data_IF_242468640590
#
_entry.id   IF_242468640590
#
_cell.length_a   1.000
_cell.length_b   1.000
_cell.length_c   1.000
_cell.angle_alpha   90.00
_cell.angle_beta   90.00
_cell.angle_gamma   90.00
#
_symmetry.space_group_name_H-M   'P 1'
#
loop_
_entity.id
_entity.type
_entity.pdbx_description
1 polymer ?
#
# COMPACT_ATOMS: atom_id res chain seq x y z
N UNK A 1 12.60 -17.90 -19.45
CA UNK A 1 11.87 -18.17 -17.71
C UNK A 1 10.32 -19.17 -18.32
N UNK A 2 10.69 -19.98 -17.15
CA UNK A 2 9.87 -21.08 -16.68
C UNK A 2 7.83 -20.68 -16.71
N UNK A 3 7.14 -21.17 -16.99
CA UNK A 3 5.81 -20.38 -16.97
C UNK A 3 5.23 -21.01 -15.30
N UNK A 4 5.70 -21.53 -14.45
CA UNK A 4 5.28 -21.32 -13.25
C UNK A 4 5.99 -20.30 -12.62
N UNK A 5 7.55 -19.66 -12.71
CA UNK A 5 7.72 -18.53 -12.37
C UNK A 5 7.50 -17.65 -12.64
N UNK A 6 6.92 -17.73 -13.76
CA UNK A 6 6.10 -16.28 -14.44
C UNK A 6 5.08 -16.22 -13.16
N UNK A 7 4.11 -17.19 -13.24
CA UNK A 7 3.25 -17.18 -12.52
C UNK A 7 3.14 -16.85 -10.85
N UNK A 8 4.28 -17.61 -10.07
CA UNK A 8 4.65 -16.70 -8.83
C UNK A 8 5.26 -15.32 -9.26
N UNK A 9 5.84 -14.77 -9.53
CA UNK A 9 5.73 -13.47 -9.86
C UNK A 9 4.30 -12.29 -9.80
N UNK A 10 3.70 -12.82 -10.82
CA UNK A 10 1.99 -12.54 -11.50
C UNK A 10 1.71 -12.54 -9.79
N UNK A 11 1.47 -13.60 -9.67
CA UNK A 11 0.85 -13.65 -7.67
C UNK A 11 1.62 -12.90 -6.88
N UNK A 12 2.95 -12.30 -6.72
CA UNK A 12 3.71 -10.94 -5.96
C UNK A 12 3.13 -9.70 -6.25
N UNK A 13 3.37 -9.75 -7.34
CA UNK A 13 2.02 -8.19 -8.33
C UNK A 13 1.32 -8.21 -7.73
N UNK A 14 0.08 -9.12 -8.01
CA UNK A 14 -1.17 -9.09 -7.26
C UNK A 14 -1.20 -8.39 -6.17
N UNK A 15 -0.61 -9.42 -4.94
CA UNK A 15 -0.58 -9.18 -3.97
C UNK A 15 0.24 -7.58 -3.09
N UNK A 16 1.33 -7.04 -3.91
CA UNK A 16 1.83 -5.68 -3.70
C UNK A 16 0.52 -4.70 -4.21
N UNK A 17 0.08 -5.08 -5.37
CA UNK A 17 -1.31 -4.31 -5.78
C UNK A 17 -2.53 -3.88 -4.49
N UNK A 18 -2.99 -5.15 -4.17
CA UNK A 18 -3.77 -5.26 -3.52
C UNK A 18 -3.83 -4.68 -1.64
N UNK A 19 -1.99 -4.25 -1.68
CA UNK A 19 -1.67 -3.83 -0.34
C UNK A 19 -1.40 -4.89 0.71
N UNK A 20 -2.03 -6.09 0.48
CA UNK A 20 -1.58 -7.17 1.30
C UNK A 20 -0.04 -7.79 1.59
N UNK A 21 0.50 -7.07 2.46
CA UNK A 21 2.00 -7.31 2.69
C UNK A 21 2.68 -8.18 3.03
N UNK A 22 1.33 -9.06 3.85
CA UNK A 22 1.65 -10.40 4.40
C UNK A 22 1.63 -11.43 3.42
N UNK A 23 0.62 -11.52 2.01
CA UNK A 23 0.63 -12.38 1.62
C UNK A 23 1.77 -11.98 0.06
N UNK A 24 2.11 -10.94 0.15
CA UNK A 24 3.24 -10.22 -0.62
C UNK A 24 4.78 -11.00 -0.25
N UNK A 25 5.08 -10.76 1.13
CA UNK A 25 6.06 -11.69 1.66
C UNK A 25 6.12 -13.04 1.64
N UNK A 26 4.92 -13.89 2.19
CA UNK A 26 4.66 -15.24 1.86
C UNK A 26 4.80 -15.97 0.14
N UNK A 27 4.62 -14.98 -0.36
CA UNK A 27 4.63 -15.69 -2.30
C UNK A 27 6.10 -15.30 -2.19
N UNK A 28 6.62 -14.02 -1.83
CA UNK A 28 8.14 -14.40 -1.93
C UNK A 28 9.12 -14.88 -1.57
N UNK A 29 8.70 -15.95 -0.51
CA UNK A 29 9.51 -16.58 0.44
C UNK A 29 9.52 -18.35 -0.22
N UNK A 30 8.09 -18.08 -0.56
CA UNK A 30 8.10 -19.45 -1.45
C UNK A 30 8.90 -19.49 -2.62
N UNK A 31 8.96 -18.46 -3.53
CA UNK A 31 9.70 -17.99 -4.79
C UNK A 31 11.27 -18.21 -4.35
N UNK A 32 11.58 -17.84 -3.65
CA UNK A 32 13.06 -18.17 -2.75
C UNK A 32 13.20 -19.42 -2.89
N UNK A 33 12.26 -20.12 -1.93
CA UNK A 33 12.45 -21.83 -1.98
C UNK A 33 12.64 -22.16 -3.11
N UNK A 34 11.64 -21.89 -4.22
CA UNK A 34 12.01 -22.36 -5.19
C UNK A 34 12.98 -22.41 -6.07
N UNK A 35 13.96 -21.14 -6.16
CA UNK A 35 14.60 -21.12 -6.66
C UNK A 35 15.42 -21.63 -6.44
N UNK A 36 16.21 -21.80 -4.85
CA UNK A 36 17.30 -22.72 -4.42
C UNK A 36 17.04 -24.10 -4.74
N UNK A 37 16.18 -24.78 -5.01
CA UNK A 37 15.64 -25.96 -5.61
C UNK A 37 15.61 -26.05 -7.21
N UNK A 38 15.15 -25.32 -8.26
CA UNK A 38 14.97 -25.04 -9.83
C UNK A 38 16.69 -24.98 -10.00
N UNK A 39 17.29 -24.11 -9.78
CA UNK A 39 19.07 -23.71 -9.51
C UNK A 39 18.63 -22.85 -11.30
N UNK A 40 17.77 -21.72 -12.14
CA UNK A 40 17.58 -21.42 -13.26
C UNK A 40 19.11 -20.87 -13.69
N UNK A 41 19.41 -21.36 -15.26
CA UNK A 41 20.46 -21.15 -15.63
C UNK A 41 20.17 -19.31 -15.66
N UNK A 42 21.93 -18.81 -15.91
CA UNK A 42 22.27 -17.42 -15.82
C UNK A 42 21.00 -16.55 -16.43
N UNK A 43 20.97 -16.43 -17.95
CA UNK A 43 19.40 -16.42 -18.60
C UNK A 43 18.39 -16.01 -18.08
N UNK A 44 17.74 -16.70 -17.45
CA UNK A 44 16.63 -17.03 -16.26
C UNK A 44 16.98 -16.31 -15.13
N UNK A 45 17.97 -16.04 -14.77
CA UNK A 45 18.25 -15.61 -13.40
C UNK A 45 17.81 -14.03 -13.45
N UNK A 46 18.80 -13.66 -15.41
CA UNK A 46 18.55 -12.16 -15.31
C UNK A 46 17.80 -11.44 -15.45
N UNK A 47 16.45 -12.45 -16.29
CA UNK A 47 15.66 -12.00 -16.65
C UNK A 47 14.81 -11.84 -15.13
N UNK A 48 14.73 -12.84 -13.89
CA UNK A 48 14.08 -12.63 -12.84
C UNK A 48 14.57 -11.47 -12.34
N UNK A 49 16.11 -11.63 -12.15
CA UNK A 49 16.04 -10.13 -11.28
C UNK A 49 15.76 -9.11 -12.01
N UNK A 50 15.42 -8.74 -13.46
CA UNK A 50 14.56 -7.46 -13.82
C UNK A 50 13.24 -7.24 -13.20
N UNK A 51 12.78 -8.71 -13.34
CA UNK A 51 11.32 -8.20 -12.72
C UNK A 51 11.42 -7.91 -10.89
N UNK A 52 12.03 -8.44 -10.41
CA UNK A 52 12.06 -8.49 -8.81
C UNK A 52 12.63 -7.02 -8.93
N UNK A 53 12.91 -6.28 -9.72
CA UNK A 53 13.59 -4.84 -9.67
C UNK A 53 12.28 -4.25 -9.80
N UNK A 54 11.75 -4.92 -10.79
CA UNK A 54 10.14 -3.94 -10.98
C UNK A 54 9.10 -4.09 -9.93
N UNK A 55 9.25 -5.37 -9.42
CA UNK A 55 7.83 -5.52 -8.29
C UNK A 55 8.68 -4.52 -7.17
N UNK A 56 10.18 -4.33 -6.27
CA UNK A 56 10.19 -3.77 -5.83
C UNK A 56 10.67 -2.53 -6.05
N UNK A 57 10.33 -1.61 -7.45
CA UNK A 57 10.14 -0.25 -7.21
C UNK A 57 8.12 -0.05 -7.13
N UNK A 58 7.75 -1.15 -7.59
CA UNK A 58 6.09 -1.00 -7.47
C UNK A 58 5.58 -1.03 -5.82
N UNK A 59 6.28 -1.91 -5.32
CA UNK A 59 5.93 -1.63 -3.65
C UNK A 59 6.37 -0.47 -3.10
N UNK A 60 7.73 0.60 -3.71
CA UNK A 60 8.19 1.05 -2.85
C UNK A 60 7.22 2.69 -3.38
N UNK A 61 6.58 2.60 -4.71
CA UNK A 61 5.97 3.22 -5.01
C UNK A 61 4.41 3.04 -4.43
N UNK A 62 3.96 1.99 -3.99
CA UNK A 62 2.49 1.74 -3.33
C UNK A 62 2.65 2.24 -2.18
N UNK A 63 3.96 1.83 -1.87
CA UNK A 63 3.98 2.40 -0.16
C UNK A 63 3.86 4.33 0.17
N UNK A 64 4.51 4.47 -0.78
CA UNK A 64 4.87 6.14 -0.99
C UNK A 64 3.45 6.84 -0.63
N UNK A 65 2.41 5.89 -1.95
CA UNK A 65 1.11 6.45 -2.29
C UNK A 65 0.36 5.96 -0.98
N UNK A 66 0.08 5.14 -0.18
CA UNK A 66 -0.56 4.52 1.05
C UNK A 66 -0.16 5.56 2.07
N UNK A 67 1.23 6.19 2.30
CA UNK A 67 1.68 7.27 3.24
C UNK A 67 0.52 8.64 2.72
N UNK A 68 0.69 9.07 1.53
CA UNK A 68 0.13 10.29 0.97
C UNK A 68 -1.37 10.24 1.30
N UNK A 69 -2.01 9.01 0.92
CA UNK A 69 -3.26 9.14 1.04
C UNK A 69 -3.88 8.96 2.46
N UNK A 70 -2.90 8.53 3.74
CA UNK A 70 -3.10 8.51 5.44
C UNK A 70 -2.89 10.02 5.67
N UNK A 71 -1.84 10.74 4.87
CA UNK A 71 -1.87 12.25 5.56
C UNK A 71 -3.15 12.82 4.69
N UNK A 72 -3.63 12.52 3.68
CA UNK A 72 -4.79 13.52 3.19
C UNK A 72 -5.68 13.25 3.91
N UNK A 73 -6.19 12.13 4.50
CA UNK A 73 -7.43 11.62 5.43
C UNK A 73 -7.29 11.92 6.90
N UNK A 74 -5.87 12.46 7.86
CA UNK A 74 -5.59 12.91 8.48
C UNK A 74 -5.76 15.07 8.80
N UNK A 75 -5.63 15.06 6.62
CA UNK A 75 -5.77 16.74 7.09
C UNK A 75 -7.04 17.15 6.77
N UNK A 76 -8.14 15.96 6.12
CA UNK A 76 -9.54 16.30 6.22
C UNK A 76 -10.28 15.89 7.70
N UNK A 77 -9.90 15.19 8.54
CA UNK A 77 -10.01 14.94 9.88
C UNK A 77 -9.83 16.28 10.74
N UNK A 78 -8.87 16.66 10.53
CA UNK A 78 -7.89 18.16 11.25
C UNK A 78 -9.36 19.33 10.24
N UNK A 79 -9.45 19.27 9.26
CA UNK A 79 -10.45 20.74 8.92
C UNK A 79 -11.67 20.44 9.34
N UNK A 80 -11.97 19.05 8.96
CA UNK A 80 -13.59 18.74 9.89
C UNK A 80 -13.83 19.04 11.25
N UNK A 81 -13.00 18.91 11.99
CA UNK A 81 -12.47 19.55 13.48
C UNK A 81 -12.82 20.92 13.72
N UNK A 82 -12.02 21.44 12.84
CA UNK A 82 -12.39 22.92 12.73
C UNK A 82 -13.30 23.40 12.00
N UNK A 83 -14.16 22.91 11.96
CA UNK A 83 -15.74 23.33 10.93
C UNK A 83 -16.13 25.25 11.56
N UNK A 84 -15.58 25.68 10.44
CA UNK A 84 -15.81 26.78 10.82
C UNK A 84 -17.22 27.66 10.40
N UNK A 85 -18.14 27.38 11.28
CA UNK A 85 -19.63 27.57 10.83
C UNK A 85 -19.63 29.44 10.85
N UNK A 86 -19.85 29.89 9.90
CA UNK A 86 -20.10 31.25 10.13
C UNK A 86 -21.42 31.54 10.78
N UNK A 87 -21.51 32.93 10.98
CA UNK A 87 -22.68 33.28 11.79
C UNK A 87 -23.96 33.91 10.71
N UNK A 88 -24.73 34.30 10.87
CA UNK A 88 -25.64 34.71 10.00
C UNK A 88 -25.53 36.07 10.03
N UNK A 89 -24.35 36.97 10.71
CA UNK A 89 -23.80 38.11 10.10
C UNK A 89 -22.40 37.93 9.46
N UNK A 90 -21.96 36.76 9.05
CA UNK A 90 -20.91 36.92 8.25
C UNK A 90 -19.60 37.09 9.04
N UNK A 91 -19.96 36.82 10.34
CA UNK A 91 -18.79 36.61 11.16
C UNK A 91 -18.19 35.31 11.69
N UNK A 92 -16.69 35.43 11.58
CA UNK A 92 -16.02 33.92 11.49
C UNK A 92 -16.11 33.15 12.96
N UNK A 93 -17.07 32.54 13.08
CA UNK A 93 -16.52 31.64 14.70
C UNK A 93 -15.74 30.40 14.30
N UNK A 94 -14.91 30.50 14.45
CA UNK A 94 -14.38 28.61 14.98
C UNK A 94 -15.36 28.31 16.30
N UNK A 95 -15.49 27.05 15.85
CA UNK A 95 -16.09 26.34 16.86
C UNK A 95 -15.59 24.85 17.11
N UNK A 96 -14.69 24.65 18.32
CA UNK A 96 -14.68 23.69 18.41
C UNK A 96 -15.46 22.80 18.46
N UNK A 97 -15.65 21.35 17.23
CA UNK A 97 -17.14 20.14 17.38
C UNK A 97 -16.07 19.76 17.62
N UNK A 98 -16.63 19.30 18.94
CA UNK A 98 -16.53 17.75 20.00
C UNK A 98 -17.33 16.55 19.16
N UNK A 99 -16.85 15.81 18.74
CA UNK A 99 -17.19 14.82 18.09
C UNK A 99 -17.49 13.56 19.01
N UNK A 100 -19.14 13.80 19.56
CA UNK A 100 -19.48 12.74 20.57
C UNK A 100 -19.44 11.47 20.06
N UNK A 101 -18.79 10.64 20.19
CA UNK A 101 -18.58 9.48 20.55
C UNK A 101 -19.90 8.68 21.17
N UNK A 102 -20.75 7.37 20.88
CA UNK A 102 -22.07 7.42 21.20
C UNK A 102 -21.10 6.35 22.37
N UNK A 103 -21.09 6.61 23.57
CA UNK A 103 -21.01 5.97 24.53
C UNK A 103 -22.04 4.71 24.66
N UNK A 104 -21.76 3.60 24.45
CA UNK A 104 -22.67 2.29 24.40
C UNK A 104 -23.25 2.09 25.87
N UNK A 105 -24.29 1.94 26.80
CA UNK A 105 -24.68 1.34 27.36
C UNK A 105 -24.72 -0.08 27.38
#
# INVERSE_FOLDING_TARGET
MKARHKTMLDGIQQAIISGDAALALSRIEALARRFDRDRPDPETRADMERTLLHLRRLAEDSARGTQRAIDQIKDILRNARMLQTYDHRGQRRQTPTDAVLPQRF
#
